data_IF_178598071325
#
_entry.id   IF_178598071325
#
_cell.length_a   1.000
_cell.length_b   1.000
_cell.length_c   1.000
_cell.angle_alpha   90.00
_cell.angle_beta   90.00
_cell.angle_gamma   90.00
#
_symmetry.space_group_name_H-M   'P 1'
#
loop_
_entity.id
_entity.type
_entity.pdbx_description
1 polymer ?
#
# COMPACT_ATOMS: atom_id res chain seq x y z
N UNK A 1 -10.05 -97.49 28.39
CA UNK A 1 -10.04 -97.42 27.18
C UNK A 1 -9.57 -96.27 26.00
N UNK A 2 -8.51 -96.74 25.64
CA UNK A 2 -7.57 -95.99 24.37
C UNK A 2 -8.29 -95.66 22.97
N UNK A 3 -8.32 -94.71 23.26
CA UNK A 3 -8.58 -93.97 21.93
C UNK A 3 -7.16 -92.94 21.31
N UNK A 4 -6.37 -93.51 20.24
CA UNK A 4 -4.73 -92.65 19.91
C UNK A 4 -5.38 -92.53 18.58
N UNK A 5 -4.41 -91.15 18.61
CA UNK A 5 -3.81 -90.55 17.30
C UNK A 5 -5.12 -89.60 16.51
N UNK A 6 -5.56 -88.65 16.28
CA UNK A 6 -5.48 -88.21 15.09
C UNK A 6 -4.64 -86.74 15.15
N UNK A 7 -3.06 -86.77 15.42
CA UNK A 7 -2.47 -85.50 14.52
C UNK A 7 -2.50 -85.09 13.34
N UNK A 8 -2.97 -84.10 13.02
CA UNK A 8 -3.01 -83.13 11.69
C UNK A 8 -2.16 -82.01 11.67
N UNK A 9 -1.04 -81.67 10.96
CA UNK A 9 -0.37 -80.24 11.11
C UNK A 9 -1.35 -78.96 11.07
N UNK A 10 -1.68 -78.36 11.90
CA UNK A 10 -2.32 -76.29 12.35
C UNK A 10 -1.54 -76.01 11.15
N UNK A 11 -1.60 -76.22 9.97
CA UNK A 11 -1.36 -74.93 9.26
C UNK A 11 -1.35 -73.80 9.61
N UNK A 12 -0.61 -73.29 10.22
CA UNK A 12 -0.75 -71.62 10.85
C UNK A 12 -0.83 -71.17 9.14
N UNK A 13 -2.01 -70.51 8.90
CA UNK A 13 -2.68 -69.74 8.10
C UNK A 13 -1.83 -68.32 8.40
N UNK A 14 -0.78 -67.94 8.18
CA UNK A 14 0.17 -66.48 8.44
C UNK A 14 -1.08 -65.57 7.83
N UNK A 15 -1.98 -65.13 8.30
CA UNK A 15 -3.12 -64.16 7.80
C UNK A 15 -2.10 -62.94 7.93
N UNK A 16 -1.67 -62.63 6.53
CA UNK A 16 -0.64 -61.54 6.27
C UNK A 16 -2.37 -60.50 5.85
N UNK A 17 -2.41 -59.85 7.42
CA UNK A 17 -3.45 -58.16 7.48
C UNK A 17 -2.45 -57.50 6.33
N UNK A 18 -2.61 -57.25 5.11
CA UNK A 18 -2.26 -56.16 4.59
C UNK A 18 -2.79 -55.04 5.32
N UNK A 19 -1.89 -54.35 6.11
CA UNK A 19 -2.63 -52.87 6.81
C UNK A 19 -2.18 -52.02 5.54
N UNK A 20 -3.29 -51.90 4.97
CA UNK A 20 -3.38 -50.63 3.87
C UNK A 20 -3.10 -49.95 4.87
N UNK A 21 -1.48 -48.88 5.24
CA UNK A 21 -1.75 -47.77 5.37
C UNK A 21 -2.16 -46.57 4.61
N UNK A 22 -3.39 -46.01 4.78
CA UNK A 22 -3.36 -44.73 3.69
C UNK A 22 -2.23 -43.64 4.20
N UNK A 23 -1.43 -43.99 3.34
CA UNK A 23 -0.85 -42.91 3.48
C UNK A 23 -1.03 -41.42 2.71
N UNK A 24 -1.55 -40.34 3.69
CA UNK A 24 -2.26 -39.64 2.62
C UNK A 24 -1.01 -38.02 3.01
N UNK A 25 -0.20 -38.54 1.83
CA UNK A 25 0.95 -37.59 1.26
C UNK A 25 0.19 -36.85 1.12
N UNK A 26 0.61 -35.70 1.85
CA UNK A 26 0.26 -33.97 1.24
C UNK A 26 1.10 -33.55 0.17
N UNK A 27 0.28 -33.74 -1.09
CA UNK A 27 0.27 -33.82 -2.53
C UNK A 27 1.53 -32.13 -2.65
N UNK A 28 2.54 -32.10 -1.90
CA UNK A 28 3.27 -30.41 -2.55
C UNK A 28 3.30 -30.29 -3.53
N UNK A 29 3.72 -31.32 -4.82
CA UNK A 29 3.84 -30.51 -6.27
C UNK A 29 2.26 -29.90 -6.37
N UNK A 30 0.89 -30.07 -5.91
CA UNK A 30 -0.38 -29.28 -6.69
C UNK A 30 0.17 -27.80 -5.69
N UNK A 31 0.50 -27.58 -4.31
CA UNK A 31 0.55 -26.16 -4.10
C UNK A 31 1.36 -25.31 -4.94
N UNK A 32 2.46 -25.50 -5.27
CA UNK A 32 3.82 -25.55 -6.39
C UNK A 32 2.91 -25.24 -7.50
N UNK A 33 2.32 -26.34 -8.46
CA UNK A 33 1.27 -25.68 -9.53
C UNK A 33 0.44 -24.67 -9.57
N UNK A 34 -0.04 -24.57 -8.07
CA UNK A 34 -1.40 -23.88 -8.43
C UNK A 34 -0.70 -22.30 -8.47
N UNK A 35 0.80 -21.93 -7.08
CA UNK A 35 0.95 -21.03 -7.30
C UNK A 35 1.42 -20.18 -8.54
N UNK A 36 2.40 -21.11 -9.72
CA UNK A 36 2.70 -20.78 -10.70
C UNK A 36 1.81 -20.50 -11.76
N UNK A 37 0.61 -21.14 -11.56
CA UNK A 37 -0.70 -20.70 -12.59
C UNK A 37 -1.36 -19.32 -11.99
N UNK A 38 -1.16 -18.93 -10.67
CA UNK A 38 -1.36 -18.11 -10.10
C UNK A 38 -0.73 -16.61 -10.76
N UNK A 39 1.00 -17.11 -10.60
CA UNK A 39 1.43 -15.85 -11.42
C UNK A 39 1.49 -15.66 -13.00
N UNK A 40 1.13 -16.76 -13.36
CA UNK A 40 1.35 -16.68 -15.22
C UNK A 40 -0.34 -15.82 -15.29
N UNK A 41 -1.18 -16.16 -14.33
CA UNK A 41 -2.79 -15.73 -14.25
C UNK A 41 -2.57 -14.08 -14.36
N UNK A 42 -1.60 -13.48 -13.58
CA UNK A 42 -1.67 -12.72 -12.74
C UNK A 42 -0.49 -11.52 -14.07
N UNK A 43 0.30 -12.33 -14.34
CA UNK A 43 1.19 -11.63 -15.23
C UNK A 43 0.38 -11.38 -16.92
N UNK A 44 -0.77 -12.41 -16.86
CA UNK A 44 -1.23 -12.18 -18.19
C UNK A 44 -2.08 -10.82 -18.06
N UNK A 45 -3.17 -10.76 -16.99
CA UNK A 45 -3.87 -9.90 -16.82
C UNK A 45 -3.63 -8.87 -16.95
N UNK A 46 -2.07 -8.91 -16.14
CA UNK A 46 -1.74 -7.13 -16.09
C UNK A 46 -0.98 -6.81 -17.44
N UNK A 47 -0.53 -8.05 -18.32
CA UNK A 47 -0.01 -7.68 -19.49
C UNK A 47 -1.42 -7.12 -20.19
N UNK A 48 -2.83 -7.76 -20.12
CA UNK A 48 -3.67 -7.14 -21.23
C UNK A 48 -4.28 -6.07 -21.21
N UNK A 49 -4.56 -5.39 -19.75
CA UNK A 49 -4.63 -4.04 -18.87
C UNK A 49 -3.76 -3.29 -18.70
N UNK A 50 -3.20 -2.26 -18.92
CA UNK A 50 -2.11 -1.62 -17.93
C UNK A 50 -3.35 -0.91 -16.54
N UNK A 51 -3.88 -1.71 -15.83
CA UNK A 51 -4.31 -1.76 -14.75
C UNK A 51 -3.76 -0.58 -13.79
N UNK A 52 -3.92 0.81 -13.43
CA UNK A 52 -2.83 1.19 -12.42
C UNK A 52 -3.13 0.09 -11.53
N UNK A 53 -1.63 0.07 -10.59
CA UNK A 53 -1.48 -0.66 -9.15
C UNK A 53 -2.42 0.14 -8.34
N UNK A 54 -2.85 -1.24 -7.44
CA UNK A 54 -4.08 -0.29 -6.69
C UNK A 54 -3.07 0.06 -5.69
N UNK A 55 -3.71 1.58 -5.20
CA UNK A 55 -2.86 2.11 -4.34
C UNK A 55 -2.60 1.39 -3.04
N UNK A 56 -1.24 1.84 -2.11
CA UNK A 56 -0.68 1.22 -1.30
C UNK A 56 -1.63 1.32 0.36
N UNK A 57 -2.91 2.29 0.17
CA UNK A 57 -3.77 1.70 1.23
C UNK A 57 -4.92 1.18 1.01
N UNK A 58 -4.63 0.18 -0.45
CA UNK A 58 -5.81 -1.18 -0.35
C UNK A 58 -5.20 -2.26 0.29
N UNK A 59 -4.34 -2.10 0.56
CA UNK A 59 -3.92 -3.96 1.05
C UNK A 59 -3.96 -4.19 2.46
N UNK A 60 -4.65 -4.94 3.30
CA UNK A 60 -4.68 -5.48 4.24
C UNK A 60 -3.29 -4.70 5.63
N UNK A 61 -2.05 -5.12 5.24
CA UNK A 61 -1.12 -4.74 6.46
C UNK A 61 -1.10 -3.15 6.19
N UNK A 62 -1.90 -2.35 5.38
CA UNK A 62 -1.95 -0.86 5.64
C UNK A 62 -2.53 -0.05 6.80
N UNK A 63 -1.65 0.33 7.07
CA UNK A 63 -2.55 1.42 8.55
C UNK A 63 -2.04 3.06 8.43
N UNK A 64 -3.21 3.74 8.41
CA UNK A 64 -2.99 5.34 8.00
C UNK A 64 -2.30 5.89 9.62
N UNK A 65 -2.32 5.70 10.49
CA UNK A 65 -2.04 6.51 11.46
C UNK A 65 -0.43 5.61 11.70
N UNK A 66 -0.21 4.90 12.06
CA UNK A 66 1.15 3.84 11.81
C UNK A 66 1.99 5.06 10.70
N UNK A 67 1.59 4.62 9.49
CA UNK A 67 2.46 5.43 8.46
C UNK A 67 2.57 6.54 8.65
N UNK A 68 1.58 7.26 9.16
CA UNK A 68 1.50 8.67 9.07
C UNK A 68 2.87 9.17 10.17
N UNK A 69 2.86 7.97 11.64
CA UNK A 69 3.65 8.57 12.14
C UNK A 69 5.05 8.35 11.44
N UNK A 70 5.41 6.92 11.40
CA UNK A 70 6.42 6.50 10.41
C UNK A 70 6.88 7.53 10.06
N UNK A 71 6.06 8.64 8.95
CA UNK A 71 6.37 9.54 7.77
C UNK A 71 6.81 10.65 8.50
N UNK A 72 6.81 11.01 9.58
CA UNK A 72 6.83 12.15 10.47
C UNK A 72 8.27 11.97 11.14
N UNK A 73 8.71 10.52 11.66
CA UNK A 73 10.17 9.89 12.39
C UNK A 73 11.37 10.18 10.79
N UNK A 74 10.97 9.43 9.79
CA UNK A 74 11.15 9.39 8.55
C UNK A 74 12.21 10.77 8.14
N UNK A 75 11.47 11.89 8.31
CA UNK A 75 11.80 13.12 7.97
C UNK A 75 12.80 13.58 9.17
N UNK A 76 12.34 13.17 10.43
CA UNK A 76 13.25 13.66 11.83
C UNK A 76 12.45 14.75 12.37
N UNK A 77 11.71 15.21 12.06
CA UNK A 77 10.79 16.26 12.38
C UNK A 77 9.82 15.62 13.28
N UNK A 78 9.49 17.00 14.47
CA UNK A 78 8.73 16.58 15.38
C UNK A 78 7.35 17.73 14.86
N UNK A 79 6.66 17.13 14.32
CA UNK A 79 5.31 17.80 13.65
C UNK A 79 4.40 17.28 14.43
N UNK A 80 2.78 17.76 14.67
CA UNK A 80 1.51 17.82 15.00
C UNK A 80 1.16 16.92 14.36
N UNK A 81 0.56 15.14 14.60
CA UNK A 81 -0.21 14.64 13.75
C UNK A 81 -1.17 14.88 12.90
N UNK A 82 -2.08 16.21 14.00
CA UNK A 82 -3.70 16.35 13.51
C UNK A 82 -2.65 17.41 12.02
N UNK A 83 -1.80 18.22 12.17
CA UNK A 83 -1.37 19.45 11.06
C UNK A 83 -1.02 18.46 9.84
N UNK A 84 -0.15 17.40 10.28
CA UNK A 84 0.73 16.83 9.15
C UNK A 84 -0.53 16.04 8.38
N UNK A 85 -2.06 15.27 9.00
CA UNK A 85 -2.93 14.53 8.64
C UNK A 85 -3.64 15.47 7.31
N UNK A 86 -3.86 16.81 8.22
CA UNK A 86 -4.18 17.91 7.32
C UNK A 86 -3.87 18.25 6.23
N UNK A 87 -2.12 18.61 5.97
CA UNK A 87 -1.53 19.00 4.97
C UNK A 87 -2.01 17.78 3.81
N UNK A 88 -1.87 16.68 4.18
CA UNK A 88 -1.92 15.26 3.48
C UNK A 88 -3.46 15.43 2.67
N UNK A 89 -4.22 15.87 3.39
CA UNK A 89 -5.55 15.74 2.73
C UNK A 89 -6.23 16.17 1.82
N UNK A 90 -6.09 16.47 0.25
CA UNK A 90 -6.29 17.13 -0.86
C UNK A 90 -7.97 17.63 -0.55
N UNK A 91 -8.99 18.50 -0.96
CA UNK A 91 -10.44 18.83 -0.95
C UNK A 91 -10.74 17.60 -1.90
N UNK A 92 -10.46 17.23 -2.91
CA UNK A 92 -10.95 16.20 -3.76
C UNK A 92 -11.68 14.63 -3.08
N UNK A 93 -10.53 14.41 -2.15
CA UNK A 93 -10.63 13.46 -1.12
C UNK A 93 -12.27 13.42 0.17
N UNK A 94 -12.12 15.00 0.04
CA UNK A 94 -13.14 15.42 1.01
C UNK A 94 -14.82 15.06 0.39
N UNK A 95 -14.52 16.23 -0.74
CA UNK A 95 -15.75 16.11 -1.79
C UNK A 95 -16.56 14.25 -2.00
N UNK A 96 -15.50 13.33 -2.21
CA UNK A 96 -15.12 12.57 -2.59
C UNK A 96 -16.19 11.64 -1.65
N UNK A 97 -15.65 11.89 -0.30
CA UNK A 97 -16.31 11.43 0.88
C UNK A 97 -17.68 11.58 1.16
N UNK A 98 -18.29 13.11 0.73
CA UNK A 98 -19.16 13.15 1.56
C UNK A 98 -20.03 12.63 0.35
N UNK A 99 -19.75 12.96 -0.85
CA UNK A 99 -20.87 12.33 -2.13
C UNK A 99 -21.44 10.32 -1.51
N UNK A 100 -19.93 10.07 -0.96
CA UNK A 100 -20.47 8.14 -0.37
C UNK A 100 -20.73 8.35 0.29
N UNK A 101 -20.73 8.81 1.11
CA UNK A 101 -21.47 9.23 2.40
C UNK A 101 -23.41 9.59 2.10
N UNK A 102 -22.80 10.75 1.68
CA UNK A 102 -24.76 10.64 1.07
C UNK A 102 -25.50 9.66 0.23
N UNK A 103 -24.44 8.57 -0.60
CA UNK A 103 -25.20 7.37 -1.15
C UNK A 103 -25.36 6.78 -0.34
N UNK A 104 -24.62 6.20 0.50
CA UNK A 104 -25.20 5.12 2.03
C UNK A 104 -26.07 5.53 2.60
N UNK A 105 -26.78 6.94 2.13
CA UNK A 105 -27.75 7.20 3.17
C UNK A 105 -27.48 8.10 4.38
N UNK A 106 -26.57 8.66 4.72
CA UNK A 106 -26.05 9.69 5.67
C UNK A 106 -26.37 11.16 5.43
N UNK A 107 -27.54 11.56 5.75
CA UNK A 107 -28.00 12.95 5.91
C UNK A 107 -26.90 14.04 6.17
N UNK A 108 -26.51 13.61 7.51
CA UNK A 108 -25.40 14.99 7.31
C UNK A 108 -23.95 14.25 7.92
N UNK A 109 -23.26 14.24 6.49
CA UNK A 109 -21.71 13.67 6.61
C UNK A 109 -20.95 14.94 7.87
N UNK A 110 -20.82 14.05 9.25
CA UNK A 110 -19.67 14.99 9.90
C UNK A 110 -18.30 14.83 9.49
N UNK A 111 -17.55 14.89 8.85
CA UNK A 111 -16.17 15.15 8.23
C UNK A 111 -15.43 15.84 8.98
N UNK A 112 -14.29 15.18 9.89
CA UNK A 112 -13.71 15.87 10.85
C UNK A 112 -12.42 16.47 10.21
N UNK A 113 -12.37 16.39 8.86
CA UNK A 113 -10.86 16.47 8.35
C UNK A 113 -11.08 17.78 7.21
N UNK A 114 -10.08 18.65 7.65
CA UNK A 114 -9.68 19.62 7.17
C UNK A 114 -8.91 19.97 6.26
N UNK A 115 -9.46 21.18 5.19
CA UNK A 115 -8.72 21.12 3.99
C UNK A 115 -7.09 21.39 3.87
N UNK A 116 -6.47 21.21 2.71
CA UNK A 116 -4.93 21.63 2.74
C UNK A 116 -4.89 22.98 1.99
N UNK A 117 -6.06 23.27 1.30
CA UNK A 117 -5.65 24.64 0.59
C UNK A 117 -5.12 25.73 1.02
N UNK A 118 -5.22 26.48 2.77
CA UNK A 118 -4.41 27.21 3.41
C UNK A 118 -2.95 26.84 3.39
N UNK A 119 -2.56 25.70 4.12
CA UNK A 119 -1.57 25.25 4.36
C UNK A 119 -0.45 24.91 2.75
N UNK A 120 -0.87 25.03 1.65
CA UNK A 120 -0.50 24.82 0.41
C UNK A 120 0.03 26.25 -0.05
N UNK A 121 -1.08 27.49 0.49
CA UNK A 121 -0.57 28.66 -0.01
C UNK A 121 0.99 29.61 1.00
N UNK A 122 0.06 29.15 2.39
CA UNK A 122 1.37 29.58 3.28
C UNK A 122 2.49 28.96 2.99
N UNK A 123 2.98 27.75 2.56
CA UNK A 123 4.03 27.10 2.07
C UNK A 123 4.78 27.05 1.10
N UNK A 124 4.37 27.52 -0.43
CA UNK A 124 4.36 28.32 -1.32
C UNK A 124 5.33 29.27 -1.47
N UNK A 125 4.21 30.21 -0.61
CA UNK A 125 5.02 31.66 -0.12
C UNK A 125 6.25 31.73 0.54
N UNK A 126 6.59 30.49 1.79
CA UNK A 126 7.56 29.98 2.67
C UNK A 126 9.06 30.07 1.51
N UNK A 127 8.83 28.48 1.22
CA UNK A 127 9.79 27.96 0.06
C UNK A 127 10.09 29.22 -0.43
N UNK A 128 9.38 29.77 -1.57
CA UNK A 128 9.82 30.46 -2.76
C UNK A 128 11.02 31.43 -2.09
N UNK A 129 10.01 32.14 -0.59
CA UNK A 129 10.88 33.16 -0.30
C UNK A 129 12.24 32.90 0.10
N UNK A 130 11.99 31.49 0.92
CA UNK A 130 13.27 30.91 1.42
C UNK A 130 14.33 30.08 0.47
N UNK A 131 14.13 30.30 -0.53
CA UNK A 131 14.78 29.32 -1.83
C UNK A 131 15.27 30.80 -2.60
N UNK A 132 14.66 31.59 -2.78
CA UNK A 132 15.84 32.73 -3.47
C UNK A 132 16.58 33.37 -2.76
N UNK A 133 15.75 33.53 -1.37
CA UNK A 133 16.97 34.24 0.21
C UNK A 133 18.29 33.12 -0.02
N UNK A 134 18.30 31.73 -0.01
CA UNK A 134 19.53 31.09 -0.07
C UNK A 134 20.30 31.48 -1.32
N UNK A 135 19.64 31.53 -2.01
CA UNK A 135 20.00 31.29 -3.63
C UNK A 135 21.07 32.50 -3.45
N UNK A 136 20.74 34.11 -3.02
CA UNK A 136 21.32 35.17 -2.75
C UNK A 136 22.33 35.29 -1.93
N UNK A 137 22.22 34.74 -0.96
CA UNK A 137 23.39 34.27 0.41
C UNK A 137 24.43 33.49 -0.41
N UNK A 138 24.22 32.20 -0.96
CA UNK A 138 25.44 31.16 -1.12
C UNK A 138 25.56 32.00 -3.08
N UNK A 139 25.27 32.44 -3.34
CA UNK A 139 25.71 33.23 -4.96
C UNK A 139 25.45 34.42 -5.16
N UNK A 140 26.15 35.32 -4.55
CA UNK A 140 26.09 36.83 -4.24
C UNK A 140 26.29 37.65 -5.49
N UNK A 141 26.91 36.77 -6.54
CA UNK A 141 27.60 37.61 -7.71
C UNK A 141 26.78 36.98 -8.99
N UNK A 142 25.53 36.09 -8.94
CA UNK A 142 24.52 35.94 -9.55
C UNK A 142 23.64 36.32 -10.13
N UNK A 143 23.71 36.49 -11.31
CA UNK A 143 22.76 37.22 -12.24
C UNK A 143 20.90 37.47 -11.66
N UNK A 144 20.20 38.16 -11.29
CA UNK A 144 18.95 37.76 -10.47
C UNK A 144 17.92 37.20 -11.29
N UNK A 145 17.60 36.83 -12.45
CA UNK A 145 18.05 36.23 -13.57
C UNK A 145 17.69 34.70 -13.61
N UNK A 146 19.22 34.51 -13.33
CA UNK A 146 20.00 33.16 -12.97
C UNK A 146 18.74 32.79 -12.04
N UNK A 147 19.24 33.94 -10.75
CA UNK A 147 18.49 33.28 -9.49
C UNK A 147 17.00 32.81 -9.96
N UNK A 148 16.16 33.67 -10.35
CA UNK A 148 14.60 33.13 -10.69
C UNK A 148 14.40 32.13 -11.47
N UNK A 149 15.76 31.47 -12.80
CA UNK A 149 15.64 30.57 -13.36
C UNK A 149 15.72 29.39 -12.39
N UNK A 150 16.68 29.42 -11.80
CA UNK A 150 17.17 28.09 -10.78
C UNK A 150 16.14 28.14 -9.88
N UNK A 151 15.75 28.73 -9.01
CA UNK A 151 13.86 28.97 -8.11
C UNK A 151 12.62 28.09 -9.18
N UNK A 152 12.82 28.69 -10.04
CA UNK A 152 11.83 28.00 -10.82
C UNK A 152 11.88 26.57 -11.42
N UNK A 153 13.12 26.12 -11.31
CA UNK A 153 13.77 25.16 -11.68
C UNK A 153 12.82 23.91 -10.37
N UNK A 154 14.02 24.25 -9.16
CA UNK A 154 13.63 23.59 -7.99
C UNK A 154 12.08 23.36 -7.71
N UNK A 155 11.19 25.04 -7.68
CA UNK A 155 10.17 24.69 -7.37
C UNK A 155 9.05 24.06 -8.52
N UNK A 156 9.55 23.38 -9.43
CA UNK A 156 8.46 23.20 -10.68
C UNK A 156 8.06 21.77 -10.30
N UNK A 157 6.53 21.76 -10.75
CA UNK A 157 5.95 20.44 -10.57
C UNK A 157 7.04 19.68 -10.24
N UNK A 158 7.49 18.60 -11.63
CA UNK A 158 8.26 17.80 -11.61
C UNK A 158 9.16 17.38 -10.64
N UNK A 159 9.98 18.67 -10.66
CA UNK A 159 10.84 18.22 -9.26
C UNK A 159 10.33 17.45 -8.06
N UNK A 160 9.32 18.70 -8.14
CA UNK A 160 8.57 18.44 -6.44
C UNK A 160 7.90 17.19 -6.19
N UNK A 161 7.31 16.67 -7.64
CA UNK A 161 6.64 15.41 -7.48
C UNK A 161 7.43 14.22 -7.13
N UNK A 162 8.48 14.74 -7.91
CA UNK A 162 9.92 13.53 -8.37
C UNK A 162 10.48 13.66 -6.43
N UNK A 163 10.74 14.20 -5.84
CA UNK A 163 11.15 14.08 -4.39
C UNK A 163 10.03 13.81 -3.55
N UNK A 164 9.10 14.46 -3.48
CA UNK A 164 7.63 13.34 -3.10
C UNK A 164 7.26 11.91 -2.71
N UNK A 165 7.64 11.52 -4.43
CA UNK A 165 7.68 10.58 -4.85
C UNK A 165 8.86 9.47 -4.33
N UNK A 166 9.88 9.93 -3.64
CA UNK A 166 10.77 8.91 -3.40
C UNK A 166 11.10 9.03 -1.50
N UNK A 167 10.63 10.50 -1.08
CA UNK A 167 10.29 10.31 0.10
C UNK A 167 9.12 9.45 0.88
N UNK A 168 8.25 8.58 0.01
CA UNK A 168 7.01 7.97 0.38
C UNK A 168 5.84 8.83 0.87
N UNK A 169 5.58 9.89 -0.27
CA UNK A 169 4.46 10.83 0.26
C UNK A 169 3.28 10.42 -1.17
N UNK A 170 3.55 9.39 -1.75
CA UNK A 170 2.50 8.75 -2.77
C UNK A 170 1.61 7.93 -1.78
N UNK A 171 2.05 7.50 -1.07
CA UNK A 171 1.43 6.29 -0.34
C UNK A 171 0.13 6.74 0.56
N UNK A 172 1.13 8.38 1.09
CA UNK A 172 0.08 8.65 2.75
C UNK A 172 -1.18 9.71 2.23
N UNK A 173 -1.01 10.25 0.80
CA UNK A 173 -1.77 11.46 0.51
C UNK A 173 -3.10 10.71 0.44
N UNK A 174 -4.12 11.59 0.84
CA UNK A 174 -5.70 11.16 0.95
C UNK A 174 -6.00 12.32 -0.29
N UNK A 175 -6.13 11.27 -1.84
CA UNK A 175 -7.14 12.25 -2.75
C UNK A 175 -8.06 11.30 -4.05
N UNK A 176 -9.13 12.31 -4.26
CA UNK A 176 -9.91 11.19 -4.94
C UNK A 176 -9.39 10.21 -5.32
N UNK A 177 -8.44 9.91 -6.40
CA UNK A 177 -8.03 9.21 -7.23
C UNK A 177 -8.00 7.94 -6.25
N UNK A 178 -7.02 8.22 -4.88
CA UNK A 178 -6.76 7.10 -3.73
C UNK A 178 -7.98 6.49 -3.23
N UNK A 179 -8.82 6.88 -3.18
CA UNK A 179 -10.29 6.43 -3.03
C UNK A 179 -10.91 5.08 -3.55
N UNK A 180 -11.16 5.49 -5.12
CA UNK A 180 -11.79 5.31 -6.09
C UNK A 180 -11.05 3.53 -6.16
N UNK A 181 -9.89 3.45 -5.83
CA UNK A 181 -9.29 1.59 -6.07
C UNK A 181 -9.38 1.49 -4.70
N UNK A 182 -9.44 1.88 -3.96
CA UNK A 182 -10.34 1.02 -2.88
C UNK A 182 -11.60 0.06 -2.74
N UNK A 183 -12.47 0.69 -3.43
CA UNK A 183 -13.46 0.12 -3.74
C UNK A 183 -13.90 -0.52 -4.80
N UNK A 184 -12.75 -0.77 -5.83
CA UNK A 184 -12.55 -1.65 -6.95
C UNK A 184 -11.93 -2.95 -5.92
N UNK A 185 -11.27 -3.24 -5.00
CA UNK A 185 -11.04 -4.52 -4.44
C UNK A 185 -11.86 -4.90 -3.63
N UNK A 186 -13.33 -4.72 -3.75
CA UNK A 186 -14.24 -5.37 -2.54
C UNK A 186 -15.21 -6.19 -3.81
#
# INVERSE_FOLDING_TARGET
>A
MSLRNLFGPVLHAHRTYLFHIHARGFKQHVSKTLMELHKRKEAYEFGKQPSLPPPRSSFLEWNYDAELYSFGKRLGEHIDPTLLAQSLTQRSFIIMEEERQKAVGIDDPIIKVTENTPLIEQGERFVSRYVKRYLRTVLPFFPEEGIESVHNYLLSEDVLAHIAFHIGMNDIVQSAVSLLFRYQSR
#
